data_IF_787300580399
#
_entry.id   IF_787300580399
#
_cell.length_a   1.000
_cell.length_b   1.000
_cell.length_c   1.000
_cell.angle_alpha   90.00
_cell.angle_beta   90.00
_cell.angle_gamma   90.00
#
_symmetry.space_group_name_H-M   'P 1'
#
loop_
_entity.id
_entity.type
_entity.pdbx_description
1 polymer ?
#
# COMPACT_ATOMS: atom_id res chain seq x y z
N UNK A 1 0.67 46.47 8.80
CA UNK A 1 1.47 45.48 9.40
C UNK A 1 0.95 44.91 10.53
N UNK A 2 0.41 43.47 10.49
CA UNK A 2 -0.18 43.06 10.96
C UNK A 2 1.04 41.75 11.91
N UNK A 3 1.59 42.50 12.81
CA UNK A 3 2.28 41.55 14.02
C UNK A 3 1.27 40.77 14.96
N UNK A 4 0.87 39.03 14.05
CA UNK A 4 -0.04 38.23 14.70
C UNK A 4 0.89 37.83 15.46
N UNK A 5 1.30 38.56 16.75
CA UNK A 5 1.73 37.08 17.82
C UNK A 5 1.66 36.04 17.88
N UNK A 6 2.63 35.08 17.54
CA UNK A 6 2.43 33.69 17.22
C UNK A 6 1.92 32.85 18.11
N UNK A 7 1.05 32.59 17.95
CA UNK A 7 0.12 31.27 18.89
C UNK A 7 1.17 30.37 18.84
N UNK A 8 0.80 29.72 20.49
CA UNK A 8 1.65 28.87 21.20
C UNK A 8 0.74 27.83 20.49
N UNK A 9 -0.07 27.60 20.35
CA UNK A 9 -1.02 26.35 20.25
C UNK A 9 -2.54 27.12 18.79
N UNK A 10 -2.76 26.00 19.13
CA UNK A 10 -4.50 26.02 18.09
C UNK A 10 -5.41 26.72 19.28
N UNK A 11 -6.08 28.00 18.76
CA UNK A 11 -7.26 28.62 19.17
C UNK A 11 -8.42 27.73 19.58
N UNK A 12 -9.17 28.12 20.32
CA UNK A 12 -10.33 27.31 20.73
C UNK A 12 -11.64 28.04 20.01
N UNK A 13 -12.32 26.59 19.21
CA UNK A 13 -12.61 27.46 18.05
C UNK A 13 -14.33 27.45 18.79
N UNK A 14 -14.79 28.55 18.16
CA UNK A 14 -16.21 28.97 18.41
C UNK A 14 -17.49 27.75 18.38
N UNK A 15 -17.03 26.57 17.57
CA UNK A 15 -17.63 25.33 17.88
C UNK A 15 -17.75 24.35 19.14
N UNK A 16 -16.17 24.94 19.74
CA UNK A 16 -15.83 23.62 20.37
C UNK A 16 -15.39 22.25 20.09
N UNK A 17 -15.08 21.91 19.00
CA UNK A 17 -14.69 20.93 18.48
C UNK A 17 -13.23 20.68 18.79
N UNK A 18 -12.38 21.58 18.78
CA UNK A 18 -11.28 21.37 19.60
C UNK A 18 -11.03 21.29 21.28
N UNK A 19 -12.22 21.79 21.79
CA UNK A 19 -12.10 21.84 23.19
C UNK A 19 -11.16 21.10 24.09
N UNK A 20 -10.73 19.61 24.23
CA UNK A 20 -10.24 18.90 24.69
C UNK A 20 -9.15 18.92 24.87
N UNK A 21 -8.13 18.98 23.84
CA UNK A 21 -7.03 19.39 23.59
C UNK A 21 -6.74 20.65 23.52
N UNK A 22 -7.32 21.37 23.13
CA UNK A 22 -7.40 22.89 23.73
C UNK A 22 -6.87 23.21 24.98
N UNK A 23 -7.22 22.87 25.86
CA UNK A 23 -8.05 22.37 27.50
C UNK A 23 -7.03 21.81 28.11
N UNK A 24 -6.16 21.16 27.05
CA UNK A 24 -5.14 19.86 27.88
C UNK A 24 -3.86 21.50 27.22
N UNK A 25 -3.58 21.54 26.12
CA UNK A 25 -3.05 22.77 26.05
C UNK A 25 -2.32 24.18 26.69
N UNK A 26 -3.43 24.31 26.93
CA UNK A 26 -4.05 25.12 28.15
C UNK A 26 -3.31 25.75 29.38
N UNK A 27 -4.03 24.42 29.37
CA UNK A 27 -3.28 23.69 31.09
C UNK A 27 -1.60 23.35 31.63
N UNK A 28 -1.11 22.74 29.83
CA UNK A 28 0.65 22.79 30.10
C UNK A 28 1.03 24.00 30.00
N UNK A 29 0.81 24.88 29.21
CA UNK A 29 1.30 25.86 29.08
C UNK A 29 0.92 27.25 30.51
N UNK A 30 -0.12 27.25 31.09
CA UNK A 30 -0.38 27.69 32.24
C UNK A 30 0.58 27.60 33.46
N UNK A 31 0.88 25.82 33.40
CA UNK A 31 1.62 25.22 34.24
C UNK A 31 3.15 25.44 33.98
N UNK A 32 3.19 25.33 32.96
CA UNK A 32 4.90 25.67 32.44
C UNK A 32 5.01 27.21 32.84
N UNK A 33 4.40 28.34 32.92
CA UNK A 33 4.67 29.38 32.76
C UNK A 33 4.18 29.93 34.64
N UNK A 34 4.37 28.75 35.42
CA UNK A 34 3.72 29.24 36.84
C UNK A 34 2.41 29.89 37.43
N UNK A 35 1.20 29.51 36.21
CA UNK A 35 -0.03 30.54 36.13
C UNK A 35 -0.77 28.92 36.31
N UNK A 36 -0.54 28.24 36.68
CA UNK A 36 -1.38 27.26 37.24
C UNK A 36 -2.86 27.36 37.95
N UNK A 37 -2.11 27.87 38.98
CA UNK A 37 -2.81 28.27 40.29
C UNK A 37 -3.80 29.13 39.73
N UNK A 38 -3.95 29.67 38.72
CA UNK A 38 -4.84 30.82 38.71
C UNK A 38 -6.39 30.48 38.32
N UNK A 39 -6.38 29.09 37.56
CA UNK A 39 -7.47 28.18 36.67
C UNK A 39 -8.09 27.18 38.18
N UNK A 40 -7.76 27.28 39.48
CA UNK A 40 -8.19 26.48 40.24
C UNK A 40 -9.02 27.15 41.44
N UNK A 41 -9.48 26.26 41.96
CA UNK A 41 -10.56 27.27 43.47
C UNK A 41 -9.64 27.12 44.32
N UNK A 42 -9.71 28.43 44.88
CA UNK A 42 -8.94 28.91 46.61
C UNK A 42 -7.97 29.51 46.28
N UNK A 43 -7.57 30.09 44.85
CA UNK A 43 -6.34 30.45 44.58
C UNK A 43 -5.88 32.23 45.74
N UNK A 44 -4.84 31.66 45.53
CA UNK A 44 -3.88 33.01 46.32
C UNK A 44 -2.73 33.77 45.46
N UNK A 45 -3.26 33.44 43.99
CA UNK A 45 -2.48 33.61 42.91
C UNK A 45 -2.30 35.70 43.20
N UNK A 46 -1.36 36.34 43.00
CA UNK A 46 -1.41 37.78 42.62
C UNK A 46 -2.04 38.23 41.13
N UNK A 47 -2.58 39.12 41.60
CA UNK A 47 -3.15 40.01 40.31
C UNK A 47 -2.54 40.56 39.23
N UNK A 48 -1.17 40.65 39.31
CA UNK A 48 -0.17 40.42 38.37
C UNK A 48 -0.04 38.82 37.78
N UNK A 49 -0.24 37.63 38.26
CA UNK A 49 -0.53 36.44 37.34
C UNK A 49 -1.52 35.98 37.39
N UNK A 50 -3.26 36.76 37.64
CA UNK A 50 -4.22 37.03 37.01
C UNK A 50 -4.11 37.12 35.82
N UNK A 51 -3.71 38.50 35.91
CA UNK A 51 -4.00 39.25 34.56
C UNK A 51 -2.74 38.88 33.67
N UNK A 52 -1.50 37.93 33.84
CA UNK A 52 -0.72 37.31 33.09
C UNK A 52 -2.13 36.04 32.21
N UNK A 53 -2.39 34.95 33.21
CA UNK A 53 -3.07 34.10 32.60
C UNK A 53 -4.74 34.46 32.18
N UNK A 54 -5.13 35.60 32.04
CA UNK A 54 -6.16 36.18 31.43
C UNK A 54 -5.75 37.39 30.01
N UNK A 55 -4.66 37.14 30.26
CA UNK A 55 -4.04 37.59 29.16
C UNK A 55 -3.86 36.39 27.62
N UNK A 56 -3.25 35.67 28.30
CA UNK A 56 -2.92 34.30 27.85
C UNK A 56 -3.79 33.25 27.22
N UNK A 57 -5.24 32.93 28.04
CA UNK A 57 -6.26 32.99 27.54
C UNK A 57 -6.71 33.07 26.46
N UNK A 58 -7.03 34.38 26.82
CA UNK A 58 -7.88 35.54 25.76
C UNK A 58 -7.24 35.17 24.32
N UNK A 59 -5.56 35.08 24.65
CA UNK A 59 -4.97 34.98 23.23
C UNK A 59 -5.29 33.96 22.31
N UNK A 60 -5.69 33.16 23.12
CA UNK A 60 -6.05 31.38 22.60
C UNK A 60 -7.75 31.22 22.55
N UNK A 61 -8.17 32.55 22.74
CA UNK A 61 -9.92 32.44 22.03
C UNK A 61 -9.96 32.56 20.53
N UNK A 62 -10.82 32.07 20.21
CA UNK A 62 -12.07 32.60 19.13
C UNK A 62 -12.36 34.46 19.43
N UNK A 63 -12.39 35.11 18.27
CA UNK A 63 -12.47 36.43 18.29
C UNK A 63 -13.67 36.49 18.71
N UNK A 64 -14.99 35.54 18.55
CA UNK A 64 -16.38 35.97 19.17
C UNK A 64 -16.06 35.70 20.56
N UNK A 65 -15.25 34.96 20.73
CA UNK A 65 -15.32 34.29 21.98
C UNK A 65 -14.88 35.39 23.02
N UNK A 66 -14.17 35.88 22.36
CA UNK A 66 -13.20 37.01 22.87
C UNK A 66 -14.29 38.47 23.42
N UNK A 67 -15.18 38.19 22.21
CA UNK A 67 -16.22 39.53 22.41
C UNK A 67 -17.69 39.55 23.35
N UNK A 68 -17.72 37.59 23.92
CA UNK A 68 -18.77 37.36 24.67
C UNK A 68 -17.98 37.53 25.71
N UNK A 69 -16.95 36.83 26.24
CA UNK A 69 -15.92 36.94 27.79
C UNK A 69 -15.60 38.16 27.92
N UNK A 70 -16.20 39.18 27.07
CA UNK A 70 -14.96 40.53 27.13
C UNK A 70 -15.12 41.25 28.87
N UNK A 71 -15.84 41.01 29.80
CA UNK A 71 -16.41 41.77 30.64
C UNK A 71 -15.29 40.82 31.97
N UNK A 72 -15.53 39.59 31.72
CA UNK A 72 -14.49 38.46 32.50
C UNK A 72 -13.19 39.18 32.67
N UNK A 73 -13.13 38.91 34.56
CA UNK A 73 -11.59 39.52 34.64
C UNK A 73 -11.12 39.16 35.85
N UNK A 74 -11.54 37.48 36.14
CA UNK A 74 -10.82 36.75 36.46
C UNK A 74 -10.54 34.77 36.09
N UNK A 75 -9.38 34.94 36.17
CA UNK A 75 -9.02 34.18 34.66
C UNK A 75 -9.83 32.46 35.64
N UNK A 76 -10.17 32.09 36.65
CA UNK A 76 -10.45 30.75 37.02
C UNK A 76 -12.37 31.49 36.72
N UNK A 77 -13.09 32.19 36.28
CA UNK A 77 -14.36 32.39 35.93
C UNK A 77 -14.28 32.54 34.35
N UNK A 78 -13.46 32.96 33.63
CA UNK A 78 -13.17 32.45 32.38
C UNK A 78 -13.11 30.90 31.89
N UNK A 79 -11.86 30.23 33.06
CA UNK A 79 -12.32 28.76 32.61
C UNK A 79 -13.34 28.01 33.08
N UNK A 80 -13.84 28.18 34.00
CA UNK A 80 -15.35 27.72 34.49
C UNK A 80 -16.47 28.06 33.44
N UNK A 81 -16.39 28.96 32.28
CA UNK A 81 -17.62 29.94 31.81
C UNK A 81 -17.36 28.67 30.15
N UNK A 82 -15.61 28.55 29.92
CA UNK A 82 -15.41 28.34 28.69
C UNK A 82 -15.49 26.71 29.04
N UNK A 83 -15.28 25.71 30.17
CA UNK A 83 -15.54 24.77 30.47
C UNK A 83 -17.38 24.28 30.80
N UNK A 84 -17.78 24.92 31.37
CA UNK A 84 -19.87 24.56 31.03
C UNK A 84 -19.95 24.49 30.16
N UNK A 85 -19.56 25.51 29.17
CA UNK A 85 -19.92 25.58 27.78
C UNK A 85 -19.53 24.49 27.06
N UNK A 86 -18.53 23.70 27.06
CA UNK A 86 -17.95 23.09 26.15
C UNK A 86 -17.27 21.60 26.05
N UNK A 87 -17.80 21.48 27.74
CA UNK A 87 -17.99 19.66 28.41
C UNK A 87 -18.85 18.93 28.13
N UNK A 88 -19.95 19.03 27.14
CA UNK A 88 -20.50 18.49 26.44
C UNK A 88 -20.32 17.27 26.05
N UNK A 89 -19.01 18.70 25.06
CA UNK A 89 -17.96 17.85 23.35
C UNK A 89 -17.19 16.42 23.94
N UNK A 90 -17.20 16.18 25.46
CA UNK A 90 -16.60 14.84 25.89
C UNK A 90 -17.78 13.80 25.76
N UNK A 91 -19.37 14.13 25.62
CA UNK A 91 -20.47 13.61 26.01
C UNK A 91 -20.77 12.98 24.27
N UNK A 92 -20.17 14.24 23.31
CA UNK A 92 -20.47 13.89 21.98
C UNK A 92 -19.31 12.79 21.27
N UNK A 93 -17.98 13.13 21.92
CA UNK A 93 -16.77 12.72 21.35
C UNK A 93 -16.80 10.77 22.07
N UNK A 94 -16.56 10.93 22.84
CA UNK A 94 -17.04 9.35 24.13
C UNK A 94 -17.38 8.13 22.77
N UNK A 95 -18.88 8.47 22.90
CA UNK A 95 -20.11 7.93 22.32
C UNK A 95 -19.05 7.30 20.68
N UNK A 96 -18.69 8.17 19.55
CA UNK A 96 -18.25 7.90 18.41
C UNK A 96 -16.70 7.31 18.11
N UNK A 97 -15.60 8.05 19.36
CA UNK A 97 -14.54 6.95 19.84
C UNK A 97 -14.76 5.67 20.12
N UNK A 98 -15.34 5.76 21.09
CA UNK A 98 -15.78 4.07 21.46
C UNK A 98 -16.64 3.28 19.85
N UNK A 99 -17.41 4.09 19.12
CA UNK A 99 -18.20 3.04 18.15
C UNK A 99 -16.67 3.19 17.41
N UNK A 100 -16.14 4.05 16.74
CA UNK A 100 -15.06 3.96 15.67
C UNK A 100 -14.18 2.49 16.74
N UNK A 101 -13.65 2.51 18.16
CA UNK A 101 -12.51 1.61 18.61
C UNK A 101 -13.25 0.26 18.20
N UNK A 102 -14.84 -0.08 18.70
CA UNK A 102 -15.41 -1.01 18.02
C UNK A 102 -15.42 -1.82 16.85
N UNK A 103 -15.48 -0.55 15.96
CA UNK A 103 -15.34 -1.28 14.41
C UNK A 103 -14.18 -0.96 13.60
N UNK A 104 -12.98 -0.56 14.48
CA UNK A 104 -11.06 -0.62 13.80
C UNK A 104 -11.04 -2.03 13.54
N UNK A 105 -11.10 -1.98 12.35
CA UNK A 105 -10.71 -3.31 12.05
C UNK A 105 -9.02 -2.87 11.14
N UNK A 106 -7.76 -4.00 10.72
CA UNK A 106 -6.85 -3.77 10.21
C UNK A 106 -7.27 -4.44 8.80
N UNK A 107 -7.79 -5.11 8.35
CA UNK A 107 -8.44 -5.31 6.90
C UNK A 107 -8.88 -4.53 6.10
N UNK A 108 -9.86 -3.36 6.98
CA UNK A 108 -10.45 -1.95 6.33
C UNK A 108 -9.11 -0.94 5.44
N UNK A 109 -8.04 -0.86 5.86
CA UNK A 109 -6.98 -0.20 5.46
C UNK A 109 -5.50 -0.72 4.62
N UNK A 110 -5.21 -0.10 3.86
CA UNK A 110 -4.18 -0.66 2.54
C UNK A 110 -3.07 -0.85 3.50
N UNK A 111 -2.56 -0.34 4.15
CA UNK A 111 -1.14 -0.61 4.99
C UNK A 111 -1.02 -0.25 6.03
N UNK A 112 -0.22 -1.17 7.20
CA UNK A 112 -0.74 -1.26 8.40
C UNK A 112 -0.18 0.24 9.36
N UNK A 113 0.68 1.10 8.43
CA UNK A 113 0.93 2.24 8.60
C UNK A 113 -0.35 3.28 8.74
N UNK A 114 -1.70 2.78 8.31
CA UNK A 114 -2.92 3.68 7.88
C UNK A 114 -3.27 3.59 8.83
N UNK A 115 -3.74 1.89 9.27
CA UNK A 115 -4.32 1.21 10.62
C UNK A 115 -3.78 1.89 12.04
N UNK A 116 -2.38 1.59 11.77
CA UNK A 116 -1.80 2.17 12.96
C UNK A 116 -1.99 3.89 13.97
N UNK A 117 -2.04 4.87 12.32
CA UNK A 117 -2.29 5.93 12.25
C UNK A 117 -3.64 6.26 13.19
N UNK A 118 -4.60 5.45 12.62
CA UNK A 118 -6.43 5.22 13.09
C UNK A 118 -6.54 4.96 14.29
N UNK A 119 -5.59 3.51 14.72
CA UNK A 119 -5.93 3.58 16.14
C UNK A 119 -5.05 4.50 17.37
N UNK A 120 -4.09 4.81 16.73
CA UNK A 120 -3.47 5.99 17.86
C UNK A 120 -4.48 7.48 17.64
N UNK A 121 -5.46 7.64 16.23
CA UNK A 121 -6.09 8.61 16.75
C UNK A 121 -7.37 8.50 17.84
N UNK A 122 -8.11 6.96 17.66
CA UNK A 122 -9.07 6.63 18.40
C UNK A 122 -8.46 6.63 19.82
N UNK A 123 -7.64 6.19 20.34
CA UNK A 123 -7.37 5.83 21.66
C UNK A 123 -6.91 7.01 22.22
N UNK A 124 -6.23 8.34 21.18
CA UNK A 124 -5.85 9.64 21.57
C UNK A 124 -6.75 10.34 22.65
N UNK A 125 -8.61 10.27 21.38
CA UNK A 125 -9.29 10.73 21.87
C UNK A 125 -10.35 9.72 22.84
N UNK A 126 -9.76 8.96 22.99
CA UNK A 126 -10.53 7.82 24.41
C UNK A 126 -9.96 8.35 25.59
N UNK A 127 -8.71 8.79 25.67
CA UNK A 127 -7.57 9.18 26.61
C UNK A 127 -7.84 10.92 26.71
N UNK A 128 -8.16 11.12 25.76
CA UNK A 128 -9.06 12.71 25.97
C UNK A 128 -10.86 12.67 27.30
N UNK A 129 -10.58 11.57 26.31
CA UNK A 129 -12.17 11.34 27.11
C UNK A 129 -12.43 10.59 28.53
N UNK A 130 -10.89 10.29 28.88
CA UNK A 130 -10.75 9.63 30.17
C UNK A 130 -10.74 8.06 30.37
N UNK A 131 -10.98 7.54 29.15
CA UNK A 131 -10.66 6.67 29.07
C UNK A 131 -9.41 5.60 29.30
N UNK A 132 -8.64 4.78 29.58
CA UNK A 132 -7.28 4.82 29.96
C UNK A 132 -7.67 3.41 28.98
N UNK A 133 -6.96 3.60 27.94
CA UNK A 133 -6.60 2.35 27.11
C UNK A 133 -5.18 2.02 27.36
N UNK A 134 -5.02 0.95 27.54
CA UNK A 134 -3.49 0.21 27.55
C UNK A 134 -2.86 -0.40 26.41
N UNK A 135 -1.32 -0.86 26.73
CA UNK A 135 -1.28 -1.27 24.95
C UNK A 135 -1.37 -3.11 25.47
N UNK A 136 -2.01 -3.32 26.40
CA UNK A 136 -2.70 -4.54 26.21
C UNK A 136 -4.07 -4.60 25.10
N UNK A 137 -4.51 -3.18 25.35
CA UNK A 137 -5.98 -3.46 24.94
C UNK A 137 -5.40 -3.16 23.14
N UNK A 138 -4.68 -2.67 23.14
CA UNK A 138 -4.23 -2.23 21.52
C UNK A 138 -3.51 -3.37 20.93
N UNK A 139 -2.53 -4.11 21.68
CA UNK A 139 -2.28 -5.45 20.73
C UNK A 139 -3.24 -6.57 20.60
N UNK A 140 -4.37 -6.64 21.54
CA UNK A 140 -5.56 -7.48 21.61
C UNK A 140 -6.44 -6.99 20.55
N UNK A 141 -7.00 -5.37 20.45
CA UNK A 141 -7.55 -5.52 19.21
C UNK A 141 -7.18 -5.28 18.12
N UNK A 142 -5.21 -5.21 18.33
CA UNK A 142 -4.97 -5.14 16.82
C UNK A 142 -5.23 -7.02 16.49
N UNK A 143 -4.86 -7.86 17.59
CA UNK A 143 -4.80 -9.11 17.20
C UNK A 143 -6.05 -9.87 16.70
N UNK A 144 -6.95 -8.91 17.46
CA UNK A 144 -8.49 -9.96 17.20
C UNK A 144 -9.23 -9.31 15.86
N UNK A 145 -8.38 -8.49 14.83
CA UNK A 145 -9.16 -7.88 14.21
C UNK A 145 -8.24 -8.34 12.80
N UNK A 146 -7.42 -9.41 12.76
CA UNK A 146 -7.03 -10.08 11.50
C UNK A 146 -7.81 -10.42 10.83
N UNK A 147 -7.99 -11.00 9.43
CA UNK A 147 -8.75 -11.49 8.48
C UNK A 147 -8.56 -13.07 9.13
N UNK A 148 -9.89 -13.60 8.73
CA UNK A 148 -9.97 -15.38 9.05
C UNK A 148 -8.63 -15.99 8.52
N UNK A 149 -8.43 -16.01 7.26
CA UNK A 149 -7.17 -16.88 6.53
C UNK A 149 -5.72 -16.26 7.48
N UNK A 150 -5.69 -15.18 8.30
CA UNK A 150 -4.58 -14.86 9.09
C UNK A 150 -4.86 -15.26 10.32
N UNK A 151 -5.62 -16.45 11.15
CA UNK A 151 -5.98 -16.46 12.00
C UNK A 151 -4.04 -17.08 12.52
N UNK A 152 -3.64 -17.80 12.22
CA UNK A 152 -2.35 -18.94 12.20
C UNK A 152 -1.44 -17.68 12.48
N UNK A 153 -1.41 -16.90 12.21
CA UNK A 153 -0.61 -15.26 12.22
C UNK A 153 -0.88 -14.17 13.46
N UNK A 154 -2.42 -14.43 13.55
CA UNK A 154 -2.36 -13.70 14.89
C UNK A 154 -2.15 -14.60 16.05
N UNK A 155 -2.38 -16.38 15.96
CA UNK A 155 -1.93 -17.20 17.36
C UNK A 155 -0.08 -16.64 17.23
N UNK A 156 0.69 -16.85 15.85
CA UNK A 156 2.08 -17.15 16.35
C UNK A 156 2.61 -15.61 16.91
N UNK A 157 1.69 -14.15 17.07
CA UNK A 157 2.05 -13.35 17.55
C UNK A 157 1.42 -12.98 18.77
N UNK A 158 0.48 -13.72 19.44
CA UNK A 158 0.49 -13.58 20.87
C UNK A 158 0.78 -14.63 21.11
N UNK A 159 1.78 -16.17 20.88
CA UNK A 159 2.58 -16.46 21.43
C UNK A 159 4.13 -15.87 21.70
N UNK A 160 4.73 -15.09 21.05
CA UNK A 160 5.34 -13.92 21.35
C UNK A 160 5.54 -12.93 22.45
N UNK A 161 4.20 -13.06 22.73
CA UNK A 161 4.18 -12.39 24.29
C UNK A 161 4.54 -10.93 24.50
N UNK A 162 4.12 -9.70 23.51
CA UNK A 162 4.37 -8.66 23.02
C UNK A 162 3.94 -7.76 24.45
N UNK A 163 4.98 -7.21 25.08
CA UNK A 163 4.34 -6.03 26.40
C UNK A 163 4.11 -4.64 25.68
N UNK A 164 4.51 -4.13 24.72
CA UNK A 164 4.22 -2.85 24.61
C UNK A 164 3.53 -3.19 22.77
N UNK A 165 2.59 -1.89 22.62
CA UNK A 165 1.98 -2.10 21.28
C UNK A 165 3.06 -1.82 20.27
N UNK A 166 4.09 -1.17 20.77
CA UNK A 166 5.08 -0.56 19.64
C UNK A 166 6.12 -1.91 19.12
N UNK A 167 5.73 -3.18 19.91
CA UNK A 167 7.05 -4.20 19.81
C UNK A 167 6.16 -5.07 18.30
N UNK A 168 4.59 -4.95 18.41
CA UNK A 168 3.82 -5.44 17.49
C UNK A 168 3.79 -4.74 16.07
N UNK A 169 3.50 -3.33 16.45
CA UNK A 169 3.20 -2.67 15.25
C UNK A 169 4.88 -2.70 14.66
N UNK A 170 5.68 -2.38 15.44
CA UNK A 170 7.30 -2.61 14.10
C UNK A 170 7.35 -3.72 13.70
N UNK A 171 7.26 -5.26 13.91
CA UNK A 171 6.77 -6.46 13.82
C UNK A 171 5.89 -6.72 12.46
N UNK A 172 4.87 -6.28 12.46
CA UNK A 172 3.93 -6.01 11.15
C UNK A 172 4.38 -5.15 10.10
N UNK A 173 4.92 -3.93 10.46
CA UNK A 173 5.43 -3.25 9.01
C UNK A 173 6.66 -3.95 8.93
N UNK A 174 7.47 -4.78 9.27
CA UNK A 174 8.29 -5.49 8.70
C UNK A 174 8.14 -6.74 8.11
N UNK A 175 6.74 -7.05 8.23
CA UNK A 175 6.11 -8.28 7.97
C UNK A 175 5.75 -7.95 6.34
N UNK A 176 4.89 -6.88 6.71
CA UNK A 176 4.56 -5.65 4.99
C UNK A 176 5.41 -5.65 3.98
N UNK A 177 6.74 -5.00 4.92
CA UNK A 177 7.56 -4.48 3.79
C UNK A 177 8.59 -5.88 3.00
N UNK A 178 8.27 -7.25 4.29
CA UNK A 178 8.89 -8.71 3.26
C UNK A 178 7.71 -9.36 2.34
N UNK A 179 6.63 -9.17 3.18
CA UNK A 179 5.82 -9.61 1.75
C UNK A 179 5.97 -9.31 0.65
N UNK A 180 5.51 -7.97 0.52
CA UNK A 180 5.57 -6.95 -0.47
C UNK A 180 6.86 -7.60 -1.88
N UNK A 181 7.91 -7.26 -0.81
CA UNK A 181 9.31 -7.79 -1.38
C UNK A 181 9.04 -9.03 -1.86
N UNK A 182 8.51 -10.25 -1.30
CA UNK A 182 8.65 -11.42 -1.53
C UNK A 182 7.72 -11.66 -3.34
N UNK A 183 6.37 -10.74 -3.00
CA UNK A 183 5.22 -10.80 -4.52
C UNK A 183 6.23 -10.38 -5.19
N UNK A 184 6.66 -9.16 -5.25
CA UNK A 184 7.96 -8.65 -6.32
C UNK A 184 9.00 -9.46 -6.85
N UNK A 185 9.68 -10.53 -6.32
CA UNK A 185 10.39 -11.40 -6.30
C UNK A 185 9.59 -12.81 -7.21
N UNK A 186 8.49 -12.93 -6.64
CA UNK A 186 7.75 -13.86 -7.60
C UNK A 186 7.36 -13.26 -9.13
N UNK A 187 7.22 -12.17 -8.86
CA UNK A 187 6.59 -11.61 -10.16
C UNK A 187 8.21 -11.36 -11.23
N UNK A 188 8.86 -11.46 -10.48
CA UNK A 188 10.10 -10.65 -11.47
C UNK A 188 10.35 -12.10 -12.41
N UNK A 189 10.15 -13.29 -11.75
CA UNK A 189 11.02 -14.56 -12.90
C UNK A 189 9.76 -15.27 -12.74
N UNK A 190 9.16 -16.24 -13.53
CA UNK A 190 8.67 -17.43 -13.62
C UNK A 190 9.21 -18.98 -13.14
N UNK A 191 8.62 -19.27 -12.11
CA UNK A 191 9.68 -20.71 -11.60
C UNK A 191 10.18 -21.24 -12.25
N UNK A 192 11.22 -21.62 -12.14
CA UNK A 192 12.17 -22.51 -13.02
C UNK A 192 13.02 -21.52 -14.56
N UNK A 193 13.06 -20.09 -13.96
CA UNK A 193 14.45 -19.47 -15.39
C UNK A 193 15.60 -19.65 -14.30
N UNK A 194 16.66 -19.95 -14.98
CA UNK A 194 17.81 -19.78 -14.31
C UNK A 194 18.20 -18.00 -13.71
N UNK A 195 19.20 -18.12 -13.36
CA UNK A 195 20.23 -16.73 -13.11
C UNK A 195 20.49 -16.44 -14.50
N UNK A 196 20.53 -15.16 -14.90
CA UNK A 196 20.84 -14.98 -15.94
C UNK A 196 22.83 -15.07 -15.65
N UNK A 197 23.71 -15.56 -16.54
CA UNK A 197 24.89 -16.01 -16.18
C UNK A 197 25.59 -14.91 -16.15
N UNK A 198 26.15 -14.74 -14.54
CA UNK A 198 27.16 -13.64 -14.46
C UNK A 198 27.78 -13.60 -15.53
N UNK A 199 28.08 -11.98 -16.11
CA UNK A 199 28.46 -11.43 -17.12
C UNK A 199 29.96 -11.27 -17.05
N UNK A 200 30.53 -11.96 -16.46
CA UNK A 200 31.89 -11.06 -15.95
C UNK A 200 32.53 -10.67 -17.29
N UNK A 201 32.85 -9.51 -16.82
CA UNK A 201 33.26 -8.77 -18.06
C UNK A 201 34.79 -9.17 -18.59
N UNK A 202 34.76 -9.76 -19.51
CA UNK A 202 35.94 -10.49 -20.14
C UNK A 202 37.06 -9.68 -19.76
N UNK A 203 37.75 -9.25 -19.00
CA UNK A 203 39.31 -8.59 -18.46
C UNK A 203 40.01 -9.60 -19.27
N UNK A 204 40.64 -8.76 -20.68
CA UNK A 204 41.44 -9.80 -21.26
C UNK A 204 42.98 -9.53 -20.78
N UNK A 205 43.12 -10.68 -19.87
CA UNK A 205 44.65 -10.94 -19.18
C UNK A 205 45.32 -11.96 -20.97
N UNK A 206 45.91 -11.17 -21.39
CA UNK A 206 46.86 -11.53 -22.62
C UNK A 206 48.58 -11.07 -21.85
N UNK A 207 48.77 -12.11 -20.85
CA UNK A 207 50.53 -11.87 -20.49
C UNK A 207 51.24 -12.45 -20.96
N UNK A 208 52.19 -11.60 -21.74
CA UNK A 208 53.81 -11.91 -21.86
C UNK A 208 54.51 -13.27 -22.46
N UNK A 209 54.35 -13.03 -23.82
CA UNK A 209 55.62 -13.71 -24.40
C UNK A 209 56.01 -12.69 -24.82
N UNK A 210 57.68 -12.83 -24.59
CA UNK A 210 58.95 -12.41 -25.45
C UNK A 210 59.47 -13.20 -26.16
N UNK A 211 60.38 -12.47 -27.64
CA UNK A 211 60.83 -13.23 -27.99
C UNK A 211 61.15 -12.78 -29.94
N UNK A 212 62.41 -11.98 -30.19
CA UNK A 212 62.37 -11.57 -31.45
C UNK A 212 63.03 -12.42 -32.58
N UNK A 213 62.89 -12.70 -34.02
CA UNK A 213 63.79 -13.02 -34.62
C UNK A 213 63.69 -12.38 -36.18
N UNK A 214 64.76 -12.39 -37.03
CA UNK A 214 64.72 -12.14 -38.04
C UNK A 214 64.56 -12.82 -39.23
N UNK A 215 63.70 -12.40 -40.08
CA UNK A 215 63.09 -13.27 -41.46
C UNK A 215 64.59 -14.02 -42.46
N UNK A 216 64.50 -13.79 -44.09
CA UNK A 216 63.49 -14.07 -44.56
C UNK A 216 63.41 -14.98 -45.32
N UNK A 217 62.61 -16.24 -46.63
CA UNK A 217 62.67 -16.08 -47.91
C UNK A 217 61.15 -17.16 -48.56
N UNK A 218 60.85 -16.99 -49.77
CA UNK A 218 61.06 -17.30 -50.88
C UNK A 218 60.16 -18.78 -50.86
N UNK A 219 58.36 -18.94 -51.39
CA UNK A 219 58.24 -19.89 -51.97
C UNK A 219 57.02 -19.46 -53.23
N UNK A 220 57.89 -20.29 -54.51
CA UNK A 220 56.55 -19.89 -55.64
C UNK A 220 55.84 -21.50 -55.52
N UNK A 221 54.57 -21.21 -56.71
CA UNK A 221 53.33 -21.91 -57.23
C UNK A 221 52.10 -21.34 -57.56
N UNK A 222 51.95 -21.79 -59.11
CA UNK A 222 50.94 -21.84 -59.87
C UNK A 222 50.30 -23.10 -60.50
N UNK A 223 49.13 -23.40 -60.54
CA UNK A 223 48.12 -24.50 -61.11
C UNK A 223 46.81 -24.32 -60.92
N UNK A 224 45.66 -23.96 -61.45
CA UNK A 224 45.26 -24.54 -62.14
C UNK A 224 44.07 -25.72 -62.79
N UNK A 225 42.86 -25.67 -63.69
CA UNK A 225 41.98 -25.92 -64.14
C UNK A 225 41.40 -27.23 -63.87
N UNK A 226 39.88 -27.19 -63.72
CA UNK A 226 39.02 -27.85 -64.51
C UNK A 226 38.65 -29.17 -64.71
N UNK A 227 37.29 -29.27 -64.57
CA UNK A 227 36.72 -30.18 -65.27
C UNK A 227 34.99 -30.24 -65.01
N UNK A 228 34.40 -29.24 -66.47
CA UNK A 228 33.87 -30.21 -67.32
C UNK A 228 32.31 -30.45 -67.35
N UNK A 229 30.76 -30.07 -66.89
CA UNK A 229 29.97 -30.39 -68.35
C UNK A 229 29.52 -31.79 -67.50
N UNK A 230 28.45 -32.43 -68.26
CA UNK A 230 26.66 -31.94 -69.47
C UNK A 230 26.08 -32.59 -68.88
N UNK A 231 24.72 -32.85 -69.42
CA UNK A 231 23.69 -31.63 -69.60
C UNK A 231 22.03 -32.03 -69.56
N UNK A 232 21.02 -31.31 -69.02
CA UNK A 232 20.23 -31.27 -70.24
C UNK A 232 19.45 -31.89 -71.03
N UNK A 233 17.90 -31.98 -70.91
CA UNK A 233 17.12 -32.28 -72.26
C UNK A 233 15.35 -32.21 -71.64
N UNK A 234 14.73 -31.58 -72.63
CA UNK A 234 13.52 -31.43 -72.37
C UNK A 234 12.93 -32.42 -72.67
N UNK A 235 11.22 -32.76 -72.19
CA UNK A 235 10.31 -32.86 -73.21
C UNK A 235 8.54 -32.70 -71.97
N UNK A 236 7.98 -32.70 -72.90
CA UNK A 236 6.14 -32.11 -72.26
C UNK A 236 5.61 -32.78 -73.51
N UNK A 237 4.05 -33.26 -73.34
CA UNK A 237 3.51 -33.51 -72.44
C UNK A 237 2.91 -34.89 -72.74
N UNK A 238 1.89 -35.43 -71.86
CA UNK A 238 0.17 -35.62 -71.71
C UNK A 238 -0.60 -35.98 -70.44
N UNK A 239 -1.77 -36.07 -70.77
CA UNK A 239 -2.69 -36.75 -69.76
C UNK A 239 -2.62 -38.22 -68.44
N UNK A 240 -3.71 -37.82 -67.53
CA UNK A 240 -3.61 -38.44 -66.73
C UNK A 240 -4.33 -38.30 -65.39
N UNK A 241 -5.55 -38.36 -65.09
CA UNK A 241 -5.72 -38.20 -63.81
C UNK A 241 -5.13 -38.12 -62.13
N UNK A 242 -5.72 -37.39 -61.59
CA UNK A 242 -5.89 -37.06 -60.09
C UNK A 242 -5.00 -37.41 -59.05
N UNK A 243 -5.50 -36.75 -58.27
CA UNK A 243 -5.51 -36.74 -56.11
C UNK A 243 -4.38 -36.79 -55.47
N UNK A 244 -4.20 -36.18 -55.05
CA UNK A 244 -3.60 -35.95 -53.09
C UNK A 244 -2.30 -35.22 -53.29
N UNK A 245 -2.46 -33.74 -53.23
CA UNK A 245 -1.34 -32.63 -52.68
C UNK A 245 -0.77 -33.35 -51.05
N UNK A 246 0.20 -33.50 -51.27
CA UNK A 246 1.09 -33.73 -49.67
C UNK A 246 2.32 -32.78 -49.57
N UNK A 247 2.58 -32.19 -48.42
CA UNK A 247 4.05 -31.44 -48.74
C UNK A 247 4.19 -30.05 -48.92
N UNK A 248 4.58 -29.13 -48.76
CA UNK A 248 5.11 -27.82 -49.48
C UNK A 248 5.99 -26.81 -49.43
N UNK A 249 5.99 -26.35 -48.07
CA UNK A 249 7.02 -25.82 -47.30
C UNK A 249 6.70 -23.67 -47.51
N UNK A 250 8.10 -23.16 -46.76
CA UNK A 250 8.64 -21.74 -46.67
C UNK A 250 7.41 -20.88 -46.88
N UNK A 251 7.97 -19.30 -46.39
CA UNK A 251 9.23 -19.24 -45.70
C UNK A 251 8.82 -17.53 -44.77
N UNK A 252 9.12 -17.10 -43.53
CA UNK A 252 9.85 -15.99 -43.13
C UNK A 252 9.12 -14.90 -42.75
N UNK A 253 9.09 -14.27 -41.78
CA UNK A 253 8.91 -12.76 -41.90
C UNK A 253 8.18 -12.24 -40.07
N UNK A 254 9.27 -12.62 -39.25
CA UNK A 254 9.27 -11.06 -38.87
C UNK A 254 8.52 -10.13 -38.80
N UNK A 255 8.09 -9.46 -37.35
CA UNK A 255 7.73 -8.12 -37.39
C UNK A 255 6.91 -7.68 -36.05
N UNK A 256 6.71 -7.35 -35.20
CA UNK A 256 6.15 -6.26 -34.09
C UNK A 256 4.49 -5.95 -34.45
N UNK A 257 3.88 -6.59 -32.95
CA UNK A 257 2.70 -5.93 -32.74
C UNK A 257 1.47 -4.88 -33.31
N UNK A 258 0.35 -5.49 -33.18
CA UNK A 258 -0.50 -5.01 -32.95
C UNK A 258 -2.00 -5.44 -31.88
N UNK A 259 -2.20 -4.31 -31.00
CA UNK A 259 -3.39 -3.68 -30.75
C UNK A 259 -4.42 -4.79 -30.30
N UNK A 260 -4.86 -4.46 -29.15
CA UNK A 260 -6.49 -5.59 -28.44
C UNK A 260 -7.41 -6.01 -28.96
N UNK A 261 -7.10 -6.36 -30.21
CA UNK A 261 -8.55 -7.44 -30.45
C UNK A 261 -8.42 -8.61 -29.36
N UNK A 262 -9.41 -8.57 -28.94
CA UNK A 262 -9.83 -10.05 -28.61
C UNK A 262 -10.62 -10.67 -29.55
N UNK A 263 -10.52 -12.27 -29.29
CA UNK A 263 -11.02 -12.96 -30.08
C UNK A 263 -12.61 -12.95 -30.17
N UNK A 264 -13.15 -12.33 -30.84
CA UNK A 264 -14.90 -12.90 -31.44
C UNK A 264 -15.60 -14.11 -31.12
N UNK A 265 -14.71 -15.14 -31.04
CA UNK A 265 -15.19 -16.59 -30.66
C UNK A 265 -14.70 -16.90 -29.38
N UNK A 266 -14.38 -16.49 -28.30
CA UNK A 266 -14.04 -16.89 -27.39
C UNK A 266 -13.12 -15.52 -26.18
N UNK A 267 -13.16 -14.41 -26.23
CA UNK A 267 -13.03 -13.13 -25.58
C UNK A 267 -11.26 -13.27 -25.16
N UNK A 268 -11.17 -14.22 -25.41
CA UNK A 268 -9.49 -13.94 -25.10
C UNK A 268 -8.71 -13.23 -26.45
N UNK A 269 -7.71 -12.48 -25.28
CA UNK A 269 -6.65 -11.89 -26.81
C UNK A 269 -5.72 -12.69 -27.22
N UNK A 270 -4.59 -12.31 -27.76
CA UNK A 270 -3.67 -13.29 -28.62
C UNK A 270 -3.53 -14.18 -29.71
N UNK A 271 -4.65 -13.92 -29.73
CA UNK A 271 -5.16 -15.17 -31.22
C UNK A 271 -6.52 -14.80 -32.18
N UNK A 272 -6.49 -15.10 -33.47
CA UNK A 272 -7.43 -14.01 -34.22
C UNK A 272 -8.88 -15.33 -34.19
N UNK A 273 -10.42 -15.27 -34.20
CA UNK A 273 -11.02 -16.01 -34.38
C UNK A 273 -11.09 -17.29 -35.53
N UNK A 274 -10.37 -16.87 -36.58
CA UNK A 274 -10.11 -18.14 -37.12
C UNK A 274 -9.11 -19.10 -36.97
N UNK A 275 -7.87 -18.78 -35.84
CA UNK A 275 -6.63 -19.44 -35.16
C UNK A 275 -7.34 -19.90 -33.86
N UNK A 276 -8.79 -19.74 -33.48
CA UNK A 276 -9.39 -20.03 -32.09
C UNK A 276 -9.89 -21.53 -31.91
N UNK A 277 -8.63 -21.79 -31.15
CA UNK A 277 -8.84 -23.40 -30.46
C UNK A 277 -9.73 -23.83 -29.59
N UNK A 278 -10.42 -22.78 -29.39
CA UNK A 278 -11.03 -22.94 -27.80
C UNK A 278 -12.59 -23.89 -27.91
N UNK A 279 -13.32 -24.84 -27.14
CA UNK A 279 -13.85 -26.00 -27.35
C UNK A 279 -15.39 -25.50 -27.64
N UNK A 280 -16.63 -25.43 -28.37
CA UNK A 280 -17.63 -25.19 -28.80
C UNK A 280 -17.85 -24.94 -27.28
N UNK A 281 -18.24 -25.53 -26.26
CA UNK A 281 -18.71 -25.76 -25.00
C UNK A 281 -18.81 -24.22 -24.22
N UNK A 282 -17.28 -24.06 -24.19
CA UNK A 282 -17.18 -23.05 -23.22
C UNK A 282 -16.86 -21.78 -23.89
N UNK A 283 -17.12 -21.78 -25.71
CA UNK A 283 -17.45 -20.14 -26.21
C UNK A 283 -18.48 -20.38 -26.38
N UNK A 284 -19.94 -20.98 -26.04
CA UNK A 284 -21.15 -21.33 -25.65
C UNK A 284 -21.70 -20.10 -24.11
N UNK A 285 -20.78 -21.04 -23.01
CA UNK A 285 -20.72 -20.60 -21.69
C UNK A 285 -20.96 -18.90 -21.30
N UNK A 286 -19.45 -18.95 -22.55
CA UNK A 286 -19.18 -17.39 -22.40
C UNK A 286 -20.47 -16.20 -22.63
N UNK A 287 -20.82 -16.67 -24.12
CA UNK A 287 -22.12 -16.25 -25.02
C UNK A 287 -23.51 -15.91 -23.98
N UNK A 288 -23.79 -17.20 -22.79
CA UNK A 288 -24.76 -17.10 -22.16
C UNK A 288 -24.18 -16.44 -20.90
N UNK A 289 -23.26 -16.34 -20.49
CA UNK A 289 -23.08 -15.20 -19.29
C UNK A 289 -22.98 -13.88 -20.05
N UNK A 290 -22.51 -13.70 -20.95
CA UNK A 290 -22.74 -11.87 -21.65
C UNK A 290 -24.45 -11.80 -22.48
N UNK A 291 -25.06 -12.34 -22.75
CA UNK A 291 -26.16 -12.28 -22.75
C UNK A 291 -27.49 -12.27 -20.96
N UNK A 292 -26.85 -12.99 -20.18
CA UNK A 292 -27.67 -12.62 -18.83
C UNK A 292 -27.57 -11.19 -18.12
N UNK A 293 -26.28 -10.83 -18.42
CA UNK A 293 -25.70 -8.95 -17.86
C UNK A 293 -26.40 -8.43 -18.67
N UNK A 294 -27.06 -8.43 -20.02
CA UNK A 294 -27.66 -7.62 -20.55
C UNK A 294 -29.24 -7.94 -20.34
N UNK A 295 -29.59 -8.09 -19.29
CA UNK A 295 -31.08 -8.25 -18.60
C UNK A 295 -31.42 -8.05 -17.64
N UNK A 296 -31.14 -7.31 -16.87
CA UNK A 296 -30.42 -6.94 -15.39
C UNK A 296 -30.45 -5.26 -14.99
N UNK A 297 -31.07 -4.74 -16.35
CA UNK A 297 -31.34 -3.03 -16.16
C UNK A 297 -32.42 -2.11 -16.70
N UNK A 298 -33.25 -2.15 -15.04
CA UNK A 298 -34.38 -1.48 -15.41
C UNK A 298 -35.23 -1.24 -13.80
N UNK A 299 -34.63 -0.58 -12.53
CA UNK A 299 -34.79 0.74 -12.61
C UNK A 299 -33.76 1.70 -11.51
N UNK A 300 -33.48 2.84 -11.96
CA UNK A 300 -33.20 4.06 -11.08
C UNK A 300 -32.35 4.02 -9.95
N UNK A 301 -30.95 4.60 -10.29
CA UNK A 301 -30.00 5.95 -9.80
C UNK A 301 -30.13 5.92 -7.98
N UNK A 302 -28.60 6.32 -7.66
CA UNK A 302 -27.71 7.55 -7.60
C UNK A 302 -26.85 6.70 -6.76
N UNK A 303 -25.59 7.49 -7.77
CA UNK A 303 -24.48 7.90 -6.91
C UNK A 303 -23.27 6.85 -6.75
N UNK A 304 -21.48 7.19 -7.02
CA UNK A 304 -20.36 6.93 -6.92
C UNK A 304 -19.98 5.75 -7.61
N UNK A 305 -18.97 6.56 -8.49
CA UNK A 305 -18.17 4.79 -8.61
C UNK A 305 -16.90 5.26 -7.87
N UNK A 306 -16.01 3.45 -7.79
CA UNK A 306 -14.95 3.59 -8.03
C UNK A 306 -14.93 2.06 -8.80
N UNK A 307 -14.42 2.09 -10.01
CA UNK A 307 -14.06 1.15 -10.74
C UNK A 307 -13.03 0.21 -10.23
N UNK A 308 -13.52 -1.00 -9.88
CA UNK A 308 -12.85 -2.63 -9.45
C UNK A 308 -13.23 -3.56 -10.53
N UNK A 309 -12.26 -3.79 -11.38
CA UNK A 309 -12.41 -5.06 -11.95
C UNK A 309 -11.48 -5.96 -11.29
N UNK A 310 -12.06 -6.56 -10.72
CA UNK A 310 -12.47 -8.74 -10.20
C UNK A 310 -11.03 -9.25 -11.39
N UNK A 311 -10.70 -10.14 -10.89
CA UNK A 311 -10.80 -11.05 -10.03
C UNK A 311 -9.36 -12.09 -9.46
N UNK A 312 -9.01 -12.24 -8.71
CA UNK A 312 -8.41 -13.81 -8.60
C UNK A 312 -8.50 -14.30 -6.74
N UNK A 313 -9.65 -15.33 -7.27
CA UNK A 313 -9.73 -16.00 -5.61
C UNK A 313 -8.39 -16.59 -5.45
N UNK A 314 -7.88 -16.68 -4.58
CA UNK A 314 -6.28 -17.58 -3.79
C UNK A 314 -6.86 -18.09 -2.77
N UNK A 315 -7.94 -18.95 -2.50
CA UNK A 315 -8.35 -19.71 -1.58
C UNK A 315 -7.06 -20.83 -0.68
N UNK A 316 -6.26 -21.05 -1.63
CA UNK A 316 -5.07 -21.59 -1.85
C UNK A 316 -3.42 -21.42 -2.04
N UNK A 317 -3.23 -21.22 -0.65
CA UNK A 317 -1.81 -21.57 -0.31
C UNK A 317 -1.66 -21.51 1.38
N UNK A 318 -2.05 -22.67 1.39
CA UNK A 318 -2.14 -23.23 2.84
C UNK A 318 -0.32 -23.92 3.43
N UNK A 319 0.28 -22.62 4.16
CA UNK A 319 1.57 -22.33 4.01
C UNK A 319 1.81 -22.97 5.63
N UNK A 320 2.09 -24.44 5.19
CA UNK A 320 2.55 -25.49 6.80
C UNK A 320 3.21 -24.93 7.37
N UNK A 321 3.22 -25.25 8.61
CA UNK A 321 3.95 -24.30 9.86
C UNK A 321 5.48 -24.67 10.25
N UNK A 322 5.88 -25.59 9.06
CA UNK A 322 7.28 -25.82 9.19
C UNK A 322 8.28 -25.02 8.90
N UNK A 323 7.91 -23.73 8.06
CA UNK A 323 9.48 -22.64 7.82
C UNK A 323 9.75 -21.36 8.88
N UNK A 324 8.62 -21.84 9.72
CA UNK A 324 9.90 -20.72 11.08
C UNK A 324 10.41 -21.54 12.29
N UNK A 325 10.94 -22.19 12.46
CA UNK A 325 12.15 -22.38 13.72
C UNK A 325 12.89 -23.61 13.62
N UNK A 326 14.33 -22.97 13.26
CA UNK A 326 15.15 -23.12 13.86
C UNK A 326 16.30 -22.31 14.81
N UNK A 327 16.62 -22.54 15.74
CA UNK A 327 17.77 -21.35 16.36
C UNK A 327 18.28 -20.02 16.09
N UNK A 328 17.60 -19.25 17.33
CA UNK A 328 18.05 -18.14 17.74
C UNK A 328 17.90 -18.83 19.70
N UNK A 329 18.68 -19.00 20.16
CA UNK A 329 18.95 -19.65 21.54
C UNK A 329 20.61 -19.40 21.78
N UNK A 330 20.97 -18.41 22.72
CA UNK A 330 22.42 -17.93 23.34
C UNK A 330 23.40 -17.73 22.34
N UNK A 331 23.39 -16.49 22.75
CA UNK A 331 24.72 -15.55 22.70
C UNK A 331 24.21 -14.14 22.32
#
# INVERSE_FOLDING_TARGET
MSNLSKLDFATLDISGKNYLPWSLDAQIHLTADNLGETINEGNTTSLQEKAKAMIFLRHHLHEDLKREYLTVKDPLELWKYIKERFDHQKLVLLPTARYDWIHLRLQDFKTVSEYNSALFRITSELKLCGEDITDEDMLEKTLSTFHASNMILSQQYRERKFTKYSELISCLLVAEQNNKLLLQNHQARPVGSSPLPEANAATSQSSRGRGGGRGPSRGRGRGRRNSWHRDSQNFKPESGESSQQNTGRHSRGRGRGSQNNSCYRCGMTNHWSRTCRTPKHLVEAYQRMIKEKGKSVETNLIESAPNTDRDITMSDIHLDACDFIENVRDV
#
